data_IF_911768604012
#
_entry.id   IF_911768604012
#
_cell.length_a   1.000
_cell.length_b   1.000
_cell.length_c   1.000
_cell.angle_alpha   90.00
_cell.angle_beta   90.00
_cell.angle_gamma   90.00
#
_symmetry.space_group_name_H-M   'P 1'
#
loop_
_entity.id
_entity.type
_entity.pdbx_description
1 polymer ?
#
# COMPACT_ATOMS: atom_id res chain seq x y z
N UNK A 1 18.58 9.16 21.28
CA UNK A 1 17.53 7.98 20.48
C UNK A 1 16.25 7.26 21.76
N UNK A 2 15.36 7.63 21.56
CA UNK A 2 14.02 7.15 22.55
C UNK A 2 13.41 5.87 22.08
N UNK A 3 14.17 4.81 22.47
CA UNK A 3 13.61 3.68 22.87
C UNK A 3 12.22 3.72 23.70
N UNK A 4 11.08 3.98 23.29
CA UNK A 4 10.11 4.43 24.56
C UNK A 4 9.75 2.75 25.20
N UNK A 5 10.24 1.63 24.96
CA UNK A 5 10.63 -0.01 25.32
C UNK A 5 11.24 -0.22 26.38
N UNK A 6 12.69 0.15 26.21
CA UNK A 6 13.64 -0.46 27.13
C UNK A 6 14.69 0.73 27.45
N UNK A 7 14.44 2.16 27.62
CA UNK A 7 15.27 3.12 27.70
C UNK A 7 16.82 3.15 26.95
N UNK A 8 16.83 2.27 25.94
CA UNK A 8 17.95 2.45 24.74
C UNK A 8 18.55 1.02 25.04
N UNK A 9 18.22 0.31 26.27
CA UNK A 9 18.88 -0.91 26.25
C UNK A 9 18.40 -2.13 25.49
N UNK A 10 19.78 -2.54 24.43
CA UNK A 10 19.39 -3.68 23.44
C UNK A 10 19.10 -5.00 24.39
N UNK A 11 18.17 -5.65 24.76
CA UNK A 11 18.13 -7.14 24.91
C UNK A 11 18.71 -8.36 24.17
N UNK A 12 19.27 -9.04 24.92
CA UNK A 12 20.05 -10.48 23.59
C UNK A 12 18.67 -11.60 23.00
N UNK A 13 19.33 -12.02 22.44
CA UNK A 13 17.89 -13.10 21.71
C UNK A 13 17.41 -13.87 23.41
N UNK A 14 17.96 -14.67 23.74
CA UNK A 14 17.40 -15.23 24.92
C UNK A 14 16.09 -14.33 25.90
N UNK A 15 16.51 -13.16 26.17
CA UNK A 15 15.26 -12.30 26.70
C UNK A 15 14.59 -11.56 26.15
N UNK A 16 14.39 -11.71 24.38
CA UNK A 16 13.77 -12.02 23.98
C UNK A 16 12.37 -13.15 23.64
N UNK A 17 13.13 -13.90 23.59
CA UNK A 17 12.81 -15.99 23.52
C UNK A 17 11.71 -15.63 24.94
N UNK A 18 12.12 -15.57 25.76
CA UNK A 18 11.60 -15.42 27.23
C UNK A 18 10.47 -14.55 27.20
N UNK A 19 10.69 -13.32 26.51
CA UNK A 19 9.90 -11.99 26.62
C UNK A 19 8.38 -12.75 25.73
N UNK A 20 8.63 -13.61 24.45
CA UNK A 20 7.76 -13.94 23.78
C UNK A 20 7.04 -15.07 24.46
N UNK A 21 7.82 -15.87 24.69
CA UNK A 21 6.55 -16.79 25.52
C UNK A 21 6.23 -16.59 26.24
N UNK A 22 6.04 -15.49 27.59
CA UNK A 22 5.69 -14.58 28.11
C UNK A 22 4.03 -13.85 27.80
N UNK A 23 4.42 -13.80 26.10
CA UNK A 23 3.33 -13.35 25.95
C UNK A 23 1.67 -14.21 25.13
N UNK A 24 2.57 -15.51 25.66
CA UNK A 24 1.05 -16.79 24.92
C UNK A 24 1.31 -16.44 23.58
N UNK A 25 2.06 -15.90 22.43
CA UNK A 25 2.01 -16.28 20.99
C UNK A 25 2.42 -17.16 20.63
N UNK A 26 1.62 -18.32 20.25
CA UNK A 26 2.75 -19.51 19.41
C UNK A 26 2.57 -19.33 18.29
N UNK A 27 3.72 -18.95 17.45
CA UNK A 27 4.00 -19.03 16.59
C UNK A 27 4.98 -20.48 15.97
N UNK A 28 4.40 -20.44 14.35
CA UNK A 28 5.45 -21.67 13.90
C UNK A 28 6.88 -21.25 13.64
N UNK A 29 6.97 -20.23 13.76
CA UNK A 29 8.74 -19.86 13.75
C UNK A 29 9.22 -18.51 14.37
N UNK A 30 9.83 -18.89 15.74
CA UNK A 30 10.11 -17.99 16.77
C UNK A 30 11.04 -16.74 16.05
N UNK A 31 12.27 -17.75 15.18
CA UNK A 31 13.17 -17.12 15.11
C UNK A 31 12.82 -16.43 14.15
N UNK A 32 11.86 -16.33 12.85
CA UNK A 32 11.47 -15.30 12.00
C UNK A 32 10.63 -13.88 12.69
N UNK A 33 10.13 -14.01 13.94
CA UNK A 33 9.84 -12.45 14.31
C UNK A 33 11.05 -12.03 15.25
N UNK A 34 12.65 -12.70 15.36
CA UNK A 34 13.76 -12.09 16.31
C UNK A 34 14.33 -11.86 14.92
N UNK A 35 14.75 -12.08 13.47
CA UNK A 35 15.13 -11.72 12.80
C UNK A 35 15.19 -10.41 11.94
N UNK A 36 16.49 -9.90 11.65
CA UNK A 36 16.61 -8.56 11.42
C UNK A 36 15.64 -8.03 9.98
N UNK A 37 15.31 -6.61 10.31
CA UNK A 37 14.61 -6.49 9.08
C UNK A 37 15.12 -5.24 8.41
N UNK A 38 15.44 -6.07 7.14
CA UNK A 38 15.65 -4.54 6.11
C UNK A 38 14.99 -3.32 6.21
N UNK A 39 15.76 -2.54 5.80
CA UNK A 39 15.32 -1.18 5.49
C UNK A 39 13.97 -1.10 4.81
N UNK A 40 13.98 -1.99 3.71
CA UNK A 40 13.10 -2.38 2.99
C UNK A 40 11.47 -2.74 3.74
N UNK A 41 11.75 -3.96 4.41
CA UNK A 41 10.43 -4.64 4.89
C UNK A 41 9.97 -3.10 6.39
N UNK A 42 10.77 -2.47 7.24
CA UNK A 42 10.53 -1.01 7.86
C UNK A 42 9.66 -0.39 6.68
N UNK A 43 10.60 0.14 6.08
CA UNK A 43 9.30 0.97 5.21
C UNK A 43 8.37 0.61 4.53
N UNK A 44 8.00 -0.67 4.23
CA UNK A 44 6.77 -1.63 3.60
C UNK A 44 6.04 -1.41 4.77
N UNK A 45 5.82 -2.09 6.09
CA UNK A 45 5.22 -1.87 6.92
C UNK A 45 4.90 -0.69 7.75
N UNK A 46 5.54 1.00 7.71
CA UNK A 46 5.22 1.97 7.95
C UNK A 46 4.27 2.49 6.86
N UNK A 47 4.37 2.42 5.53
CA UNK A 47 3.65 2.45 4.11
C UNK A 47 2.01 1.71 4.36
N UNK A 48 2.06 0.80 5.16
CA UNK A 48 1.19 0.12 5.02
C UNK A 48 0.39 0.89 6.48
N UNK A 49 1.01 0.70 6.98
CA UNK A 49 0.29 1.24 8.52
C UNK A 49 0.17 2.83 8.04
N UNK A 50 0.43 3.90 7.55
CA UNK A 50 -0.04 5.06 6.63
C UNK A 50 -0.99 5.41 5.77
N UNK A 51 -0.97 4.54 5.15
CA UNK A 51 -1.93 3.76 3.84
C UNK A 51 -3.47 3.79 4.48
N UNK A 52 -3.62 3.01 5.68
CA UNK A 52 -4.58 2.52 7.30
C UNK A 52 -4.65 3.76 7.22
N UNK A 53 -4.18 4.29 8.44
CA UNK A 53 -4.53 5.47 8.90
C UNK A 53 -4.78 6.52 8.02
N UNK A 54 -4.52 6.97 6.74
CA UNK A 54 -5.21 8.00 6.04
C UNK A 54 -5.88 7.79 5.49
N UNK A 55 -6.50 5.91 5.04
CA UNK A 55 -7.79 5.91 4.83
C UNK A 55 -9.06 6.36 5.60
N UNK A 56 -8.74 5.66 7.24
CA UNK A 56 -9.69 5.54 8.09
C UNK A 56 -10.05 7.36 8.01
N UNK A 57 -9.24 8.15 7.82
CA UNK A 57 -9.34 9.75 8.31
C UNK A 57 -10.07 10.18 7.07
N UNK A 58 -10.37 9.56 5.92
CA UNK A 58 -10.65 10.35 4.89
C UNK A 58 -9.64 10.92 4.07
N UNK A 59 -8.13 10.83 4.43
CA UNK A 59 -7.68 11.76 3.99
C UNK A 59 -6.92 11.25 2.47
N UNK A 60 -7.62 11.26 1.56
CA UNK A 60 -7.86 11.12 0.38
C UNK A 60 -5.79 11.47 -0.27
N UNK A 61 -5.78 13.13 -0.23
CA UNK A 61 -4.36 13.50 -0.95
C UNK A 61 -3.28 12.59 -0.17
N UNK A 62 -2.76 12.62 1.38
CA UNK A 62 -2.27 11.57 1.72
C UNK A 62 -2.22 10.43 1.88
N UNK A 63 -2.98 9.70 1.55
CA UNK A 63 -3.58 8.31 1.26
C UNK A 63 -2.68 7.81 0.06
N UNK A 64 -3.48 8.56 -1.24
CA UNK A 64 -3.05 8.76 -2.73
C UNK A 64 -1.40 8.79 -2.57
N UNK A 65 -0.64 9.74 -1.94
CA UNK A 65 0.55 9.69 -1.30
C UNK A 65 1.80 8.71 -1.12
N UNK A 66 0.82 8.12 0.18
CA UNK A 66 1.27 6.95 0.79
C UNK A 66 1.15 5.40 -0.79
N UNK A 67 0.26 5.18 -1.29
CA UNK A 67 0.18 4.56 -1.92
C UNK A 67 1.50 4.57 -3.51
N UNK A 68 1.91 6.34 -3.41
CA UNK A 68 2.75 6.24 -4.38
C UNK A 68 4.45 5.88 -4.09
N UNK A 69 4.46 5.66 -2.86
CA UNK A 69 5.59 5.14 -2.08
C UNK A 69 5.54 3.61 -2.19
N UNK A 70 4.68 2.99 -2.25
CA UNK A 70 4.14 1.44 -1.73
C UNK A 70 4.65 1.12 -3.46
N UNK A 71 4.32 2.00 -4.43
CA UNK A 71 4.19 1.87 -5.86
C UNK A 71 5.57 1.73 -6.65
N UNK A 72 6.80 2.42 -5.81
CA UNK A 72 7.99 2.63 -6.03
C UNK A 72 8.73 1.39 -4.95
N UNK A 73 8.35 0.77 -3.72
CA UNK A 73 9.01 -0.49 -3.16
C UNK A 73 8.47 -1.98 -4.45
N UNK A 74 7.08 -1.76 -4.76
CA UNK A 74 6.37 -3.17 -5.28
C UNK A 74 5.39 -2.64 -6.46
N UNK A 75 6.47 -2.04 -7.59
CA UNK A 75 5.85 -1.70 -9.01
C UNK A 75 5.37 -2.52 -9.81
N UNK A 76 5.29 -4.21 -9.07
CA UNK A 76 4.65 -5.01 -10.23
C UNK A 76 3.09 -5.33 -9.05
N UNK A 77 2.78 -4.53 -7.76
CA UNK A 77 1.77 -5.33 -7.18
C UNK A 77 0.45 -4.58 -7.85
N UNK A 78 -0.08 -5.15 -8.51
CA UNK A 78 -1.44 -4.49 -9.95
C UNK A 78 -2.32 -3.72 -8.64
N UNK A 79 -2.08 -3.97 -7.44
CA UNK A 79 -3.69 -4.01 -6.40
C UNK A 79 -3.34 -2.68 -6.14
N UNK A 80 -2.23 -2.26 -5.88
CA UNK A 80 -2.00 -0.73 -5.60
C UNK A 80 -1.83 0.32 -6.71
N UNK A 81 -2.13 -0.06 -7.93
CA UNK A 81 -2.78 0.57 -9.33
C UNK A 81 -3.97 0.68 -9.82
N UNK A 82 -4.62 -0.73 -9.18
CA UNK A 82 -6.53 -0.28 -9.17
C UNK A 82 -6.66 0.63 -7.66
N UNK A 83 -6.36 0.78 -6.95
CA UNK A 83 -6.73 1.65 -5.14
C UNK A 83 -6.02 2.43 -5.92
N UNK A 84 -5.29 3.04 -6.11
CA UNK A 84 -4.44 4.67 -6.60
C UNK A 84 -5.85 5.03 -7.56
N UNK A 85 -5.71 4.71 -8.88
CA UNK A 85 -6.32 4.73 -9.87
C UNK A 85 -8.42 5.05 -9.48
N UNK A 86 -8.73 4.15 -8.71
CA UNK A 86 -9.96 4.43 -8.33
C UNK A 86 -10.38 6.16 -7.13
N UNK A 87 -8.95 5.81 -6.30
CA UNK A 87 -9.01 7.05 -5.48
C UNK A 87 -8.63 8.38 -6.12
N UNK A 88 -8.05 8.69 -7.38
CA UNK A 88 -7.82 9.68 -8.03
C UNK A 88 -9.13 10.04 -9.14
N UNK A 89 -9.96 8.94 -9.76
CA UNK A 89 -11.38 9.23 -9.78
C UNK A 89 -12.35 9.57 -9.09
N UNK A 90 -12.40 9.35 -7.89
CA UNK A 90 -13.20 9.88 -6.75
C UNK A 90 -12.59 11.09 -6.61
N UNK A 91 -11.12 11.54 -6.81
CA UNK A 91 -10.67 13.13 -6.94
C UNK A 91 -11.04 13.93 -8.09
N UNK A 92 -11.50 13.24 -9.04
CA UNK A 92 -11.88 13.88 -10.46
C UNK A 92 -10.74 14.29 -11.32
N UNK A 93 -9.79 13.44 -10.69
CA UNK A 93 -7.97 13.26 -11.49
C UNK A 93 -8.49 12.32 -12.32
N UNK A 94 -9.14 12.67 -13.81
CA UNK A 94 -9.36 11.70 -14.61
C UNK A 94 -8.00 11.38 -15.17
N UNK A 95 -7.08 12.07 -16.13
CA UNK A 95 -6.05 11.18 -16.50
C UNK A 95 -5.11 10.63 -15.82
N UNK A 96 -5.13 10.57 -14.46
CA UNK A 96 -4.44 9.94 -13.57
C UNK A 96 -5.12 8.70 -13.31
N UNK A 97 -6.08 8.88 -12.91
CA UNK A 97 -7.37 7.90 -12.51
C UNK A 97 -6.86 6.73 -13.86
N UNK A 98 -7.02 7.25 -15.05
CA UNK A 98 -6.86 6.48 -16.05
C UNK A 98 -5.57 5.72 -16.64
N UNK A 99 -4.76 6.33 -16.59
CA UNK A 99 -3.07 5.94 -16.52
C UNK A 99 -3.29 4.76 -15.60
N UNK A 100 -3.32 5.03 -14.19
CA UNK A 100 -3.43 3.63 -13.18
C UNK A 100 -4.13 2.54 -13.60
N UNK A 101 -5.43 2.66 -14.07
CA UNK A 101 -6.31 1.37 -14.17
C UNK A 101 -5.98 0.89 -15.49
N UNK A 102 -5.50 1.52 -16.27
CA UNK A 102 -4.62 1.19 -17.73
C UNK A 102 -4.11 0.16 -17.05
N UNK A 103 -2.69 0.49 -16.11
CA UNK A 103 -1.48 -0.38 -15.43
C UNK A 103 -2.44 -1.30 -15.21
N UNK A 104 -3.15 -1.85 -14.38
CA UNK A 104 -4.06 -2.22 -13.72
C UNK A 104 -4.56 -3.09 -14.34
N UNK A 105 -5.35 -3.39 -15.64
CA UNK A 105 -5.92 -4.04 -16.48
C UNK A 105 -5.00 -4.67 -17.54
N UNK A 106 -4.07 -3.83 -17.72
CA UNK A 106 -2.18 -4.65 -18.39
C UNK A 106 -1.45 -4.96 -17.26
N UNK A 107 -1.84 -5.39 -16.28
CA UNK A 107 -0.56 -6.26 -15.37
C UNK A 107 -0.91 -7.96 -15.41
N UNK A 108 -1.60 -8.50 -16.29
CA UNK A 108 -2.65 -9.83 -16.45
C UNK A 108 -2.78 -10.23 -15.71
N UNK A 109 -3.31 -9.89 -14.36
CA UNK A 109 -4.36 -10.44 -13.20
C UNK A 109 -5.34 -11.29 -13.78
N UNK A 110 -5.67 -12.68 -13.67
CA UNK A 110 -6.67 -13.57 -13.80
C UNK A 110 -8.03 -13.30 -13.86
N UNK A 111 -8.53 -11.99 -12.73
CA UNK A 111 -9.65 -11.95 -12.61
C UNK A 111 -9.87 -10.09 -12.38
N UNK A 112 -10.20 -9.79 -13.20
CA UNK A 112 -10.19 -8.36 -12.95
C UNK A 112 -11.40 -7.53 -12.52
N UNK A 113 -11.17 -6.47 -11.51
CA UNK A 113 -12.30 -5.80 -10.89
C UNK A 113 -13.40 -5.37 -11.72
N UNK A 114 -14.56 -5.87 -11.51
CA UNK A 114 -14.96 -4.75 -12.24
C UNK A 114 -15.77 -3.88 -12.24
N UNK A 115 -15.63 -3.11 -11.16
CA UNK A 115 -15.64 -1.67 -11.22
C UNK A 115 -14.79 -0.69 -11.88
N UNK A 116 -13.40 -1.30 -11.40
CA UNK A 116 -12.40 -0.71 -12.18
C UNK A 116 -12.43 -0.73 -13.70
N UNK A 117 -13.01 -2.02 -14.36
CA UNK A 117 -13.42 -1.87 -15.72
C UNK A 117 -14.29 -0.77 -16.22
N UNK A 118 -15.69 -1.10 -15.12
CA UNK A 118 -16.31 0.29 -15.68
C UNK A 118 -16.08 1.55 -15.58
N UNK A 119 -15.28 1.92 -14.59
CA UNK A 119 -14.46 3.32 -14.55
C UNK A 119 -13.48 3.69 -15.34
N UNK A 120 -12.76 2.74 -16.25
CA UNK A 120 -11.95 2.94 -17.41
C UNK A 120 -12.70 2.99 -18.60
N UNK A 121 -13.60 2.19 -18.65
CA UNK A 121 -14.34 2.02 -20.32
C UNK A 121 -15.31 3.93 -20.00
N UNK A 122 -15.52 4.44 -19.09
CA UNK A 122 -16.29 5.78 -18.79
C UNK A 122 -15.22 6.92 -19.23
N UNK A 123 -13.83 6.64 -18.37
CA UNK A 123 -13.02 7.40 -18.55
C UNK A 123 -12.28 7.55 -20.20
N UNK A 124 -12.05 6.26 -20.75
CA UNK A 124 -12.15 6.59 -22.25
C UNK A 124 -12.85 7.06 -23.03
N UNK A 125 -14.23 7.08 -22.66
CA UNK A 125 -15.03 7.94 -23.05
C UNK A 125 -15.48 9.61 -22.85
N UNK A 126 -15.19 9.74 -21.70
CA UNK A 126 -14.27 10.98 -21.42
C UNK A 126 -13.50 11.61 -22.32
N UNK A 127 -12.48 10.90 -22.17
CA UNK A 127 -10.95 11.70 -22.77
C UNK A 127 -11.72 11.79 -24.69
N UNK A 128 -12.04 10.60 -25.09
CA UNK A 128 -12.66 11.11 -26.97
C UNK A 128 -13.52 11.85 -26.85
N UNK A 129 -14.38 12.36 -25.43
CA UNK A 129 -15.09 13.57 -25.89
C UNK A 129 -14.28 15.33 -25.52
N UNK A 130 -13.19 14.84 -24.76
CA UNK A 130 -12.51 16.11 -24.57
C UNK A 130 -11.34 16.14 -26.10
N UNK A 131 -10.88 15.39 -26.69
CA UNK A 131 -9.85 15.29 -27.31
C UNK A 131 -10.40 15.75 -28.89
N UNK A 132 -11.59 16.15 -28.54
CA UNK A 132 -12.55 16.70 -30.07
C UNK A 132 -13.03 17.89 -29.57
N UNK A 133 -12.40 18.51 -28.53
CA UNK A 133 -12.43 20.15 -28.45
C UNK A 133 -11.98 20.76 -28.79
N UNK A 134 -10.71 19.89 -29.00
CA UNK A 134 -9.26 21.04 -29.72
C UNK A 134 -9.32 21.04 -31.30
#
# INVERSE_FOLDING_TARGET
FVDPFNGGEQPTHAELLERLDASGVTLPSVDSLLAAVTRRQILQRMLINLCVAYQTKGDAVRWIAALGFRLRLEPWNAALYLERGLLHYQQGENRLALADLERYVGSGEQELNPRALRVLDNLRLWLGREGGKA
#
